data_IF_182578469962
#
_entry.id   IF_182578469962
#
_cell.length_a   1.000
_cell.length_b   1.000
_cell.length_c   1.000
_cell.angle_alpha   90.00
_cell.angle_beta   90.00
_cell.angle_gamma   90.00
#
_symmetry.space_group_name_H-M   'P 1'
#
loop_
_entity.id
_entity.type
_entity.pdbx_description
1 polymer ?
#
# COMPACT_ATOMS: atom_id res chain seq x y z
N UNK A 1 -3.51 -5.38 6.18
CA UNK A 1 -2.36 -5.44 6.47
C UNK A 1 -0.76 -5.24 5.50
N UNK A 2 0.16 -4.76 4.81
CA UNK A 2 0.23 -4.35 4.15
C UNK A 2 1.40 -5.21 4.00
N UNK A 3 1.91 -6.32 2.56
CA UNK A 3 2.11 -7.28 2.44
C UNK A 3 3.83 -6.81 2.77
N UNK A 4 4.05 -5.59 2.68
CA UNK A 4 6.16 -5.46 2.39
C UNK A 4 6.29 -5.21 4.09
N UNK A 5 5.47 -4.84 4.84
CA UNK A 5 5.28 -5.23 6.34
C UNK A 5 5.97 -6.32 6.83
N UNK A 6 5.90 -7.68 6.24
CA UNK A 6 6.34 -9.29 6.39
C UNK A 6 8.19 -8.88 6.61
N UNK A 7 8.40 -9.05 7.85
CA UNK A 7 9.87 -9.45 8.15
C UNK A 7 10.82 -10.29 7.47
N UNK A 8 11.75 -10.16 6.75
CA UNK A 8 12.63 -10.68 5.73
C UNK A 8 13.00 -11.78 6.79
N UNK A 9 13.05 -13.00 6.18
CA UNK A 9 13.86 -13.91 7.08
C UNK A 9 15.81 -13.94 6.97
N UNK A 10 16.07 -14.84 7.44
CA UNK A 10 17.50 -14.52 8.00
C UNK A 10 18.46 -15.57 6.61
N UNK A 11 17.71 -15.96 5.98
CA UNK A 11 17.94 -16.41 5.18
C UNK A 11 17.52 -15.95 3.23
N UNK A 12 17.43 -14.80 3.54
CA UNK A 12 16.99 -13.90 2.36
C UNK A 12 18.09 -12.90 2.62
N UNK A 13 19.09 -12.63 1.84
CA UNK A 13 20.22 -12.07 1.80
C UNK A 13 19.91 -10.69 0.90
N UNK A 14 18.96 -10.66 -0.64
CA UNK A 14 19.09 -9.65 -1.53
C UNK A 14 17.97 -9.30 -1.43
N UNK A 15 16.98 -8.26 -1.98
CA UNK A 15 15.78 -7.48 -2.16
C UNK A 15 15.12 -8.94 -3.04
N UNK A 16 15.62 -9.48 -3.99
CA UNK A 16 15.17 -9.99 -5.25
C UNK A 16 14.85 -11.55 -4.15
N UNK A 17 15.54 -12.26 -3.21
CA UNK A 17 15.05 -13.30 -2.30
C UNK A 17 13.98 -12.87 -1.56
N UNK A 18 13.95 -11.63 -1.21
CA UNK A 18 12.92 -11.41 -0.15
C UNK A 18 11.45 -11.01 -0.77
N UNK A 19 11.71 -10.72 -2.29
CA UNK A 19 10.35 -10.17 -3.38
C UNK A 19 9.66 -11.87 -3.30
N UNK A 20 10.85 -13.13 -3.75
CA UNK A 20 10.26 -14.29 -4.33
C UNK A 20 9.69 -14.91 -2.79
N UNK A 21 10.07 -14.48 -1.54
CA UNK A 21 9.79 -14.60 -0.59
C UNK A 21 7.92 -14.42 -0.55
N UNK A 22 8.07 -13.38 -0.66
CA UNK A 22 6.72 -12.61 -0.55
C UNK A 22 5.51 -12.98 -1.78
N UNK A 23 6.26 -13.35 -2.99
CA UNK A 23 5.25 -14.06 -3.88
C UNK A 23 5.15 -15.15 -4.09
N UNK A 24 5.72 -16.07 -3.45
CA UNK A 24 5.80 -17.50 -2.91
C UNK A 24 4.06 -17.87 -2.01
N UNK A 25 4.40 -16.70 -0.75
CA UNK A 25 3.70 -16.56 0.48
C UNK A 25 2.20 -15.76 0.17
N UNK A 26 2.20 -15.10 -0.33
CA UNK A 26 1.04 -14.14 -0.66
C UNK A 26 -0.05 -14.12 -2.31
N UNK A 27 1.14 -14.94 -3.44
CA UNK A 27 0.27 -14.59 -4.63
C UNK A 27 0.39 -16.83 -5.06
N UNK A 28 1.13 -17.21 -4.97
CA UNK A 28 1.42 -18.55 -5.01
C UNK A 28 0.60 -19.55 -4.52
N UNK A 29 0.56 -19.55 -3.15
CA UNK A 29 0.13 -20.24 -1.93
C UNK A 29 -1.44 -19.87 -2.49
N UNK A 30 -1.98 -18.30 -2.28
CA UNK A 30 -3.04 -18.34 -2.49
C UNK A 30 -4.13 -19.21 -3.75
N UNK A 31 -3.21 -18.58 -4.75
CA UNK A 31 -3.40 -19.04 -5.92
C UNK A 31 -3.78 -20.72 -6.17
N UNK A 32 -2.86 -21.59 -6.18
CA UNK A 32 -2.75 -22.73 -5.73
C UNK A 32 -3.85 -23.58 -5.15
N UNK A 33 -3.97 -22.96 -3.65
CA UNK A 33 -4.79 -23.79 -2.06
C UNK A 33 -5.86 -23.21 -2.58
N UNK A 34 -6.27 -22.20 -3.27
CA UNK A 34 -8.12 -22.06 -3.51
C UNK A 34 -8.34 -21.43 -4.92
N UNK A 35 -7.37 -22.14 -5.21
CA UNK A 35 -7.93 -21.85 -7.22
C UNK A 35 -8.50 -20.58 -7.75
N UNK A 36 -7.60 -19.46 -6.94
CA UNK A 36 -8.10 -18.09 -7.05
C UNK A 36 -7.64 -18.22 -8.81
N UNK A 37 -8.99 -17.39 -9.40
CA UNK A 37 -8.71 -17.51 -11.12
C UNK A 37 -8.04 -15.67 -11.19
N UNK A 38 -8.16 -14.95 -10.35
CA UNK A 38 -7.72 -13.89 -10.32
C UNK A 38 -6.81 -13.29 -9.00
N UNK A 39 -5.58 -12.85 -8.99
CA UNK A 39 -4.98 -12.07 -7.81
C UNK A 39 -4.80 -10.83 -8.02
N UNK A 40 -5.35 -9.46 -7.05
CA UNK A 40 -5.26 -8.50 -6.99
C UNK A 40 -4.30 -7.82 -6.27
N UNK A 41 -2.99 -7.32 -6.27
CA UNK A 41 -2.29 -6.74 -5.65
C UNK A 41 -2.02 -5.11 -5.49
N UNK A 42 -2.75 -4.48 -4.64
CA UNK A 42 -2.76 -2.79 -4.08
C UNK A 42 -1.75 -2.77 -3.45
N UNK A 43 -1.24 -1.75 -3.93
CA UNK A 43 -0.41 -0.99 -2.91
C UNK A 43 -0.85 0.61 -2.18
N UNK A 44 -0.94 0.92 -1.15
CA UNK A 44 -1.95 2.25 -0.48
C UNK A 44 -0.97 3.20 -1.45
N UNK A 45 -1.74 4.16 -1.83
CA UNK A 45 -1.50 5.69 -2.58
C UNK A 45 -1.44 6.65 -2.05
N UNK A 46 0.04 7.27 -1.36
CA UNK A 46 0.17 8.35 -0.90
C UNK A 46 -0.61 9.43 -1.63
N UNK A 47 -0.67 9.74 -2.75
CA UNK A 47 -0.83 11.09 -3.12
C UNK A 47 -2.31 11.15 -4.50
N UNK A 48 -3.21 10.43 -4.34
CA UNK A 48 -4.11 10.51 -5.18
C UNK A 48 -5.45 11.64 -5.00
N UNK A 49 -5.72 11.58 -3.76
CA UNK A 49 -6.84 12.05 -3.50
C UNK A 49 -6.58 13.75 -2.39
N UNK A 50 -6.18 14.49 -3.51
CA UNK A 50 -6.01 15.99 -3.55
C UNK A 50 -5.13 16.36 -2.43
N UNK A 51 -5.15 17.41 -1.58
CA UNK A 51 -4.75 17.82 -0.45
C UNK A 51 -5.67 17.19 0.42
N UNK A 52 -5.20 15.78 0.96
CA UNK A 52 -5.92 15.47 2.17
C UNK A 52 -5.69 15.97 3.08
N UNK A 53 -5.85 16.06 4.49
CA UNK A 53 -5.76 16.22 5.90
C UNK A 53 -4.34 15.20 5.97
N UNK A 54 -4.59 13.97 5.70
CA UNK A 54 -3.18 12.68 5.71
C UNK A 54 -2.20 13.25 5.55
N UNK A 55 -2.27 14.25 4.34
CA UNK A 55 -1.15 14.52 3.69
C UNK A 55 -0.07 15.82 4.21
N UNK A 56 -0.71 16.43 4.76
CA UNK A 56 -0.33 17.51 5.57
C UNK A 56 0.49 16.89 6.64
N UNK A 57 -0.57 15.89 7.65
CA UNK A 57 0.03 15.04 8.80
C UNK A 57 1.52 14.51 8.54
N UNK A 58 1.24 14.23 7.28
CA UNK A 58 1.94 12.93 6.98
C UNK A 58 3.47 13.55 6.40
N UNK A 59 3.65 14.82 5.55
CA UNK A 59 4.62 15.69 5.68
C UNK A 59 5.10 16.40 6.51
N UNK A 60 4.31 16.55 7.52
CA UNK A 60 4.87 17.13 8.87
C UNK A 60 5.83 16.10 9.72
N UNK A 61 5.16 14.67 9.34
CA UNK A 61 6.29 13.53 9.87
C UNK A 61 7.34 13.16 9.44
N UNK A 62 7.65 13.42 8.10
CA UNK A 62 8.57 13.38 6.70
C UNK A 62 10.02 14.80 7.18
N UNK A 63 9.64 15.77 7.47
CA UNK A 63 10.15 16.49 8.05
C UNK A 63 11.43 16.20 8.91
N UNK A 64 11.26 15.22 9.61
CA UNK A 64 12.83 14.73 10.67
C UNK A 64 13.46 14.31 9.62
N UNK A 65 14.93 14.51 9.55
CA UNK A 65 15.86 14.33 8.80
C UNK A 65 15.83 12.42 9.10
N UNK A 66 15.48 11.91 8.09
CA UNK A 66 15.61 10.46 7.75
C UNK A 66 16.42 10.62 6.77
N UNK A 67 17.69 9.57 6.90
CA UNK A 67 18.48 8.75 6.08
C UNK A 67 18.10 7.95 4.99
N UNK A 68 18.14 8.82 4.13
CA UNK A 68 17.94 7.74 2.65
C UNK A 68 18.94 6.92 2.21
N UNK A 69 18.69 5.55 3.05
CA UNK A 69 19.96 4.64 2.63
C UNK A 69 20.34 4.08 1.13
N UNK A 70 19.35 4.03 0.20
CA UNK A 70 18.99 3.50 -1.20
C UNK A 70 18.12 4.56 -2.16
N UNK A 71 19.16 4.86 -2.77
CA UNK A 71 18.60 5.66 -4.29
C UNK A 71 18.00 4.91 -4.99
N UNK A 72 18.47 3.62 -5.52
CA UNK A 72 17.56 2.55 -5.95
C UNK A 72 18.01 1.16 -5.91
N UNK A 73 16.92 0.19 -6.02
CA UNK A 73 17.31 -1.00 -5.60
C UNK A 73 16.81 -1.82 -6.94
N UNK A 74 18.09 -2.90 -6.91
CA UNK A 74 18.82 -3.67 -7.71
C UNK A 74 18.55 -5.33 -7.02
N UNK A 75 18.01 -6.55 -7.70
CA UNK A 75 18.47 -7.30 -7.33
C UNK A 75 19.19 -8.21 -7.12
N UNK A 76 20.32 -7.47 -7.26
CA UNK A 76 21.37 -8.14 -6.44
C UNK A 76 21.50 -7.08 -5.03
N UNK A 77 21.05 -6.09 -5.07
CA UNK A 77 21.46 -5.01 -3.46
C UNK A 77 20.86 -6.21 -2.01
N UNK A 78 21.83 -5.78 -1.39
CA UNK A 78 21.56 -6.35 0.38
C UNK A 78 20.19 -5.83 0.91
N UNK A 79 19.58 -6.65 1.61
CA UNK A 79 18.58 -6.42 2.60
C UNK A 79 19.34 -5.21 3.74
N UNK A 80 18.31 -4.21 4.12
CA UNK A 80 18.78 -3.37 5.34
C UNK A 80 18.49 -4.47 6.17
N UNK A 81 20.10 -3.72 7.28
CA UNK A 81 20.30 -4.42 8.94
C UNK A 81 18.67 -3.89 9.40
N UNK A 82 18.37 -3.27 9.74
CA UNK A 82 17.27 -2.35 10.35
C UNK A 82 15.80 -2.41 9.45
N UNK A 83 14.84 -3.79 8.89
CA UNK A 83 13.70 -3.62 8.22
C UNK A 83 13.10 -2.30 8.00
N UNK A 84 12.99 -1.88 9.58
CA UNK A 84 11.77 -1.31 10.13
C UNK A 84 12.04 0.53 10.24
N UNK A 85 13.30 0.27 10.54
CA UNK A 85 13.51 2.02 9.83
C UNK A 85 13.77 2.24 8.52
N UNK A 86 14.40 1.23 7.81
CA UNK A 86 14.30 1.24 6.36
C UNK A 86 12.24 1.60 6.05
N UNK A 87 11.87 1.07 6.53
CA UNK A 87 10.20 0.93 6.04
C UNK A 87 9.70 2.33 7.06
N UNK A 88 10.16 3.28 7.80
CA UNK A 88 10.01 4.15 7.98
C UNK A 88 9.96 5.15 7.08
N UNK A 89 11.12 4.88 6.33
CA UNK A 89 11.32 6.37 5.31
C UNK A 89 10.28 5.92 4.03
N UNK A 90 9.73 6.55 3.86
CA UNK A 90 8.45 7.04 2.64
C UNK A 90 9.29 6.53 1.31
N UNK A 91 10.63 6.98 1.25
CA UNK A 91 10.69 7.61 -0.48
C UNK A 91 11.28 5.79 -0.52
N UNK A 92 11.70 5.12 0.51
CA UNK A 92 12.79 3.99 0.39
C UNK A 92 11.42 2.70 0.63
N UNK A 93 9.69 3.16 1.39
CA UNK A 93 8.95 2.30 0.95
C UNK A 93 8.35 2.09 -0.38
N UNK A 94 8.17 3.39 -0.91
CA UNK A 94 7.85 3.96 -2.42
C UNK A 94 8.85 2.99 -3.07
N UNK A 95 10.00 2.81 -3.19
CA UNK A 95 11.41 1.98 -3.87
C UNK A 95 11.10 0.56 -3.72
N UNK A 96 10.90 0.51 -2.56
CA UNK A 96 10.65 -1.28 -2.70
C UNK A 96 9.08 -1.54 -3.13
N UNK A 97 8.29 -0.85 -2.85
CA UNK A 97 6.89 -0.86 -3.58
C UNK A 97 6.70 -1.26 -5.19
N UNK A 98 7.68 0.15 -5.96
CA UNK A 98 8.02 -0.41 -7.33
C UNK A 98 8.80 -1.61 -7.54
N UNK A 99 9.55 -2.09 -6.94
CA UNK A 99 10.93 -3.09 -7.16
C UNK A 99 9.51 -4.71 -6.90
N UNK A 100 8.99 -4.72 -6.02
CA UNK A 100 8.06 -6.02 -5.77
C UNK A 100 7.18 -5.95 -7.21
N UNK A 101 6.35 -4.57 -7.47
CA UNK A 101 5.47 -4.69 -8.23
C UNK A 101 6.29 -5.15 -9.47
N UNK A 102 7.17 -4.94 -10.14
CA UNK A 102 8.14 -5.16 -10.95
C UNK A 102 8.37 -6.81 -11.07
N UNK A 103 8.78 -7.05 -10.26
CA UNK A 103 9.34 -8.67 -10.18
C UNK A 103 8.35 -9.22 -10.12
N UNK A 104 7.01 -9.25 -9.15
CA UNK A 104 6.04 -9.92 -8.94
C UNK A 104 5.32 -10.12 -10.68
N UNK A 105 4.89 -8.75 -10.98
CA UNK A 105 5.16 -9.26 -12.83
C UNK A 105 5.72 -10.51 -13.63
N UNK A 106 6.94 -10.49 -13.36
CA UNK A 106 8.08 -11.61 -13.69
C UNK A 106 7.64 -12.59 -13.54
N UNK A 107 7.80 -12.70 -11.79
CA UNK A 107 7.44 -14.10 -11.40
C UNK A 107 6.26 -14.82 -11.82
N UNK A 108 4.94 -14.01 -12.15
CA UNK A 108 3.34 -14.14 -12.16
C UNK A 108 3.14 -14.61 -13.61
N UNK A 109 4.35 -14.40 -14.40
CA UNK A 109 4.82 -14.21 -16.02
C UNK A 109 4.90 -16.20 -16.26
N UNK A 110 6.31 -16.20 -14.73
CA UNK A 110 6.46 -17.33 -15.23
C UNK A 110 5.69 -19.07 -14.42
N UNK A 111 5.07 -18.26 -13.09
CA UNK A 111 4.08 -19.22 -12.58
C UNK A 111 3.00 -19.64 -13.49
N UNK A 112 2.48 -18.54 -13.47
CA UNK A 112 1.39 -19.05 -14.11
C UNK A 112 0.88 -18.82 -15.96
N UNK A 113 2.08 -19.19 -16.14
CA UNK A 113 2.28 -19.25 -18.25
C UNK A 113 1.16 -20.51 -18.21
N UNK A 114 0.78 -21.32 -17.67
CA UNK A 114 0.11 -22.56 -17.82
C UNK A 114 -1.34 -22.36 -17.16
N UNK A 115 -1.68 -21.54 -16.37
CA UNK A 115 -3.09 -21.63 -15.83
C UNK A 115 -3.79 -20.04 -15.85
N UNK A 116 -5.56 -20.58 -16.27
CA UNK A 116 -6.23 -19.58 -15.94
C UNK A 116 -5.99 -18.13 -14.97
N UNK A 117 -5.33 -17.68 -14.57
CA UNK A 117 -4.45 -17.09 -13.53
C UNK A 117 -4.94 -15.46 -14.09
N UNK A 118 -5.32 -14.40 -13.76
CA UNK A 118 -5.07 -12.99 -14.02
C UNK A 118 -4.33 -12.49 -12.87
N UNK A 119 -3.09 -11.77 -12.95
CA UNK A 119 -2.67 -11.19 -11.73
C UNK A 119 -2.80 -9.81 -12.03
N UNK A 120 -3.24 -9.55 -11.46
CA UNK A 120 -3.22 -7.90 -11.39
C UNK A 120 -2.36 -7.10 -10.33
N UNK A 121 -1.61 -5.63 -10.48
CA UNK A 121 -0.98 -5.04 -9.48
C UNK A 121 -1.58 -3.45 -9.69
N UNK A 122 -1.71 -2.70 -8.58
CA UNK A 122 -1.87 -1.27 -8.52
C UNK A 122 -1.18 -0.57 -7.54
N UNK A 123 -0.70 0.83 -7.94
CA UNK A 123 0.19 1.86 -6.76
C UNK A 123 1.64 1.16 -6.32
N UNK A 124 2.48 0.42 -7.61
CA UNK A 124 3.45 0.17 -7.85
C UNK A 124 4.29 0.49 -9.02
N UNK A 125 3.82 1.88 -9.68
CA UNK A 125 4.76 1.71 -11.17
C UNK A 125 4.65 3.42 -11.05
N UNK A 126 5.94 4.22 -11.03
CA UNK A 126 6.14 5.49 -10.55
C UNK A 126 6.84 5.85 -12.17
N UNK A 127 6.44 6.02 -13.19
CA UNK A 127 7.32 6.80 -14.35
C UNK A 127 6.71 8.21 -14.03
N UNK A 128 7.49 9.04 -13.39
CA UNK A 128 6.74 10.59 -13.28
C UNK A 128 5.86 10.64 -12.74
N UNK A 129 4.93 10.39 -12.04
CA UNK A 129 3.56 10.96 -11.38
C UNK A 129 2.45 10.18 -11.97
N UNK A 130 1.89 9.08 -12.51
CA UNK A 130 1.52 7.85 -12.72
C UNK A 130 1.73 6.60 -12.61
N UNK A 131 0.55 6.94 -11.59
CA UNK A 131 0.45 5.24 -10.84
C UNK A 131 -0.24 4.59 -12.24
N UNK A 132 0.35 3.42 -12.61
CA UNK A 132 -0.20 2.24 -13.67
C UNK A 132 -0.91 1.67 -12.65
N UNK A 133 -2.10 0.87 -13.25
CA UNK A 133 -2.23 -0.66 -12.66
C UNK A 133 -3.24 -0.82 -13.43
N UNK A 134 -2.14 -1.88 -14.63
CA UNK A 134 -2.83 -3.26 -15.14
C UNK A 134 -1.65 -3.82 -15.71
N UNK A 135 -1.53 -5.15 -15.41
CA UNK A 135 -1.03 -6.31 -15.92
C UNK A 135 -1.54 -6.76 -16.47
N UNK A 136 -2.70 -7.76 -16.89
CA UNK A 136 -3.41 -9.06 -16.71
C UNK A 136 -2.76 -9.28 -17.61
N UNK A 137 -1.84 -11.09 -17.17
CA UNK A 137 -1.49 -12.42 -17.61
C UNK A 137 -2.41 -13.38 -18.01
N UNK A 138 -3.26 -12.86 -18.92
CA UNK A 138 -4.09 -13.96 -19.39
C UNK A 138 -3.68 -15.44 -20.35
N UNK A 139 -4.17 -16.27 -20.60
CA UNK A 139 -3.84 -18.02 -20.94
C UNK A 139 -3.07 -17.45 -22.44
N UNK A 140 -3.30 -16.14 -22.86
CA UNK A 140 -3.64 -16.20 -24.36
C UNK A 140 -2.49 -14.78 -24.87
N UNK A 141 -2.21 -14.10 -23.56
CA UNK A 141 -1.93 -12.38 -24.00
C UNK A 141 -1.37 -12.08 -22.58
N UNK A 142 -0.19 -11.30 -22.57
CA UNK A 142 0.27 -10.35 -21.61
C UNK A 142 0.12 -8.92 -22.29
N UNK A 143 -1.19 -8.07 -21.42
CA UNK A 143 -1.41 -6.93 -21.93
C UNK A 143 -1.63 -5.77 -20.65
N UNK A 144 -0.56 -4.98 -21.54
CA UNK A 144 -0.08 -3.84 -20.73
C UNK A 144 -1.06 -2.72 -21.09
N UNK A 145 -2.21 -2.87 -19.92
CA UNK A 145 -3.15 -1.27 -20.06
C UNK A 145 -2.70 -0.42 -19.32
N UNK A 146 -1.91 0.63 -19.26
CA UNK A 146 -1.86 1.70 -18.59
C UNK A 146 -3.09 2.76 -18.45
N UNK A 147 -3.47 2.67 -17.10
CA UNK A 147 -4.85 3.07 -16.77
C UNK A 147 -3.79 4.45 -16.61
N UNK A 148 -4.33 5.32 -18.10
CA UNK A 148 -3.83 7.26 -18.22
C UNK A 148 -5.35 7.11 -17.42
N UNK A 149 -5.19 8.53 -17.32
CA UNK A 149 -6.46 9.40 -16.55
C UNK A 149 -7.25 10.06 -17.62
N UNK A 150 -7.71 8.50 -18.07
CA UNK A 150 -9.42 9.16 -19.11
C UNK A 150 -10.66 9.64 -17.74
N UNK A 151 -10.45 9.97 -16.83
CA UNK A 151 -11.08 10.57 -15.69
C UNK A 151 -10.99 11.66 -15.46
N UNK A 152 -11.07 13.27 -16.63
CA UNK A 152 -11.21 14.34 -16.47
C UNK A 152 -11.54 14.39 -17.88
N UNK A 153 -12.59 14.82 -17.90
CA UNK A 153 -13.57 15.75 -17.44
C UNK A 153 -15.03 15.33 -17.70
N UNK A 154 -15.52 15.40 -15.99
CA UNK A 154 -17.16 15.37 -15.54
C UNK A 154 -16.36 17.18 -14.94
N UNK A 155 -17.45 17.66 -16.04
CA UNK A 155 -17.81 18.99 -15.93
C UNK A 155 -18.29 18.66 -14.63
N UNK A 156 -18.25 18.88 -13.40
CA UNK A 156 -19.08 19.01 -12.04
C UNK A 156 -19.64 20.60 -12.40
N UNK A 157 -20.70 20.51 -13.24
CA UNK A 157 -21.79 22.18 -13.09
C UNK A 157 -21.63 21.59 -11.71
N UNK A 158 -20.91 22.95 -11.11
CA UNK A 158 -21.31 23.88 -10.26
C UNK A 158 -22.10 24.92 -10.38
N UNK A 159 -23.35 24.35 -10.77
CA UNK A 159 -24.81 25.62 -10.22
C UNK A 159 -24.67 26.00 -8.71
N UNK A 160 -24.28 26.56 -8.20
CA UNK A 160 -23.86 26.79 -6.63
C UNK A 160 -25.39 28.05 -6.89
N UNK A 161 -26.48 27.67 -7.12
CA UNK A 161 -27.58 28.71 -6.48
C UNK A 161 -27.24 29.18 -4.89
N UNK A 162 -26.40 30.08 -4.76
CA UNK A 162 -26.48 31.27 -3.92
C UNK A 162 -27.72 31.04 -3.55
N UNK A 163 -28.51 30.84 -2.83
CA UNK A 163 -29.41 31.02 -2.17
C UNK A 163 -28.82 31.35 -0.35
N UNK A 164 -29.01 32.50 -0.44
CA UNK A 164 -28.75 33.44 1.27
C UNK A 164 -30.17 32.70 1.72
N UNK A 165 -29.79 32.60 2.78
CA UNK A 165 -30.44 33.08 4.13
C UNK A 165 -29.99 32.57 5.85
N UNK A 166 -29.53 33.53 6.33
CA UNK A 166 -30.07 33.87 7.88
C UNK A 166 -29.17 33.17 8.66
N UNK A 167 -28.60 34.61 9.26
CA UNK A 167 -28.68 34.92 11.19
C UNK A 167 -29.21 33.75 11.40
N UNK A 168 -28.71 32.79 12.77
CA UNK A 168 -28.89 32.54 13.67
C UNK A 168 -27.41 32.18 14.86
N UNK A 169 -27.57 33.42 15.83
CA UNK A 169 -27.54 32.63 17.17
C UNK A 169 -26.28 31.93 18.06
N UNK A 170 -25.25 32.41 18.39
CA UNK A 170 -24.33 32.46 19.67
C UNK A 170 -25.27 31.56 20.36
N UNK A 171 -24.91 30.06 20.28
CA UNK A 171 -25.16 29.40 21.82
C UNK A 171 -24.45 28.89 22.89
N UNK A 172 -23.99 29.62 23.62
CA UNK A 172 -22.65 29.54 24.79
C UNK A 172 -23.51 28.12 25.62
N UNK A 173 -22.32 27.39 25.78
CA UNK A 173 -22.36 26.56 27.07
C UNK A 173 -22.57 25.15 26.68
N UNK A 174 -22.52 24.35 28.08
CA UNK A 174 -21.33 24.07 28.85
C UNK A 174 -20.65 22.40 28.61
N UNK A 175 -19.47 22.32 29.01
CA UNK A 175 -18.75 21.05 29.20
C UNK A 175 -19.40 20.14 29.93
N UNK A 176 -19.59 18.94 29.37
CA UNK A 176 -19.61 17.56 30.28
C UNK A 176 -18.56 16.79 30.36
N UNK A 177 -18.28 16.70 31.79
CA UNK A 177 -16.62 15.84 32.18
C UNK A 177 -17.67 14.39 32.35
N UNK A 178 -17.80 13.35 31.48
CA UNK A 178 -17.81 12.21 31.33
C UNK A 178 -16.50 11.92 32.55
N UNK A 179 -16.70 11.74 33.53
CA UNK A 179 -15.95 10.54 34.40
C UNK A 179 -16.23 9.02 34.07
N UNK A 180 -15.95 8.27 33.33
CA UNK A 180 -16.42 7.01 32.84
C UNK A 180 -15.13 6.18 34.03
N UNK A 181 -15.31 5.64 35.03
CA UNK A 181 -14.65 4.68 35.57
C UNK A 181 -13.80 3.62 34.79
N UNK A 182 -13.11 3.05 34.77
CA UNK A 182 -12.55 1.53 34.23
C UNK A 182 -11.81 1.62 35.73
N UNK A 183 -12.42 0.66 36.25
CA UNK A 183 -13.07 -1.02 36.17
C UNK A 183 -11.74 -2.15 36.33
N UNK A 184 -11.61 -2.58 37.16
CA UNK A 184 -11.10 -3.89 37.92
C UNK A 184 -11.06 -5.23 36.66
N UNK A 185 -9.52 -5.26 36.29
CA UNK A 185 -9.22 -6.47 35.29
C UNK A 185 -8.59 -6.79 36.36
N UNK A 186 -9.31 -8.51 36.99
CA UNK A 186 -8.46 -9.34 37.31
C UNK A 186 -7.57 -10.02 36.55
N UNK A 187 -6.19 -10.22 37.23
CA UNK A 187 -5.47 -11.22 36.67
C UNK A 187 -5.70 -12.82 37.53
N UNK A 188 -5.87 -13.16 36.31
CA UNK A 188 -5.97 -14.58 36.36
C UNK A 188 -4.80 -15.39 35.79
N UNK A 189 -3.40 -15.39 36.43
CA UNK A 189 -2.49 -16.50 35.79
C UNK A 189 -3.02 -18.13 35.91
N UNK A 190 -3.61 -18.61 34.89
CA UNK A 190 -3.04 -19.91 35.32
C UNK A 190 -2.19 -20.72 33.88
N UNK A 191 -1.75 -21.73 33.90
CA UNK A 191 -0.88 -22.78 33.38
C UNK A 191 0.38 -22.44 33.59
N UNK A 192 0.85 -23.94 33.63
CA UNK A 192 0.67 -25.27 33.70
C UNK A 192 2.17 -26.27 34.58
N UNK A 193 1.44 -27.26 34.95
CA UNK A 193 2.31 -28.30 35.19
C UNK A 193 1.94 -30.01 34.45
#
# INVERSE_FOLDING_TARGET
MFIINTIPLSVHKTFLDYARFLFDKWVVRPHFQFKATEVHLVFDHPNRQGTSPKDIERSRRDISDQTVEFDQLSPATDLPSNWRSFLSVRKQKRLLVNFISEHFLTFANQKFLNSECSFITGGGFDNQFKDQARLAISNTSIEYMIASDEISDVEIDDDHDDDDDDDNDDVDDPAEAHLFSDLDMFYLASEDL
#
